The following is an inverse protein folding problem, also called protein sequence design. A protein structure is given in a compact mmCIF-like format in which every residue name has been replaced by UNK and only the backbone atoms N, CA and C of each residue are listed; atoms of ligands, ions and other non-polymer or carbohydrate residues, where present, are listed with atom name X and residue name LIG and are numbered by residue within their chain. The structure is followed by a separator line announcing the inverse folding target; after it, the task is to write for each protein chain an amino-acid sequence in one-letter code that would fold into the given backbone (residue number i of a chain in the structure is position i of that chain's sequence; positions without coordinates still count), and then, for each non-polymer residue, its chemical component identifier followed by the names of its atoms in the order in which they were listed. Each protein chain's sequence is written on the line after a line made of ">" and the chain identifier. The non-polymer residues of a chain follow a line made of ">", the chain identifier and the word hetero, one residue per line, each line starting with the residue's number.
data_IF_396100905870
#
_entry.id   IF_396100905870
#
_cell.length_a   1.000
_cell.length_b   1.000
_cell.length_c   1.000
_cell.angle_alpha   90.00
_cell.angle_beta   90.00
_cell.angle_gamma   90.00
#
_symmetry.space_group_name_H-M   'P 1'
#
loop_
_entity.id
_entity.type
_entity.pdbx_description
1 polymer ?
#
# COMPACT_ATOMS: atom_id res chain seq x y z
N UNK A 1 -15.37 10.90 -38.93
CA UNK A 1 -15.59 10.22 -38.07
C UNK A 1 -14.41 9.99 -37.38
N UNK A 2 -13.38 10.73 -36.50
CA UNK A 2 -12.52 10.86 -35.70
C UNK A 2 -12.55 11.44 -34.23
N UNK A 3 -13.38 11.49 -34.03
CA UNK A 3 -14.02 12.51 -32.56
C UNK A 3 -14.39 11.09 -31.81
N UNK A 4 -14.54 10.02 -32.24
CA UNK A 4 -15.12 8.86 -31.19
C UNK A 4 -13.83 8.08 -30.26
N UNK A 5 -12.58 7.95 -30.90
CA UNK A 5 -11.65 7.12 -30.21
C UNK A 5 -11.30 8.08 -29.13
N UNK A 6 -11.17 9.27 -28.58
CA UNK A 6 -10.71 9.97 -27.85
C UNK A 6 -11.74 9.64 -26.53
N UNK A 7 -12.98 9.89 -26.29
CA UNK A 7 -13.72 9.09 -25.44
C UNK A 7 -13.53 7.57 -24.93
N UNK A 8 -13.29 7.05 -25.36
CA UNK A 8 -13.12 5.36 -24.33
C UNK A 8 -11.67 5.19 -23.54
N UNK A 9 -10.70 6.33 -23.67
CA UNK A 9 -9.70 6.14 -23.17
C UNK A 9 -9.51 7.03 -21.99
N UNK A 10 -10.20 7.57 -21.36
CA UNK A 10 -10.67 8.19 -20.17
C UNK A 10 -11.14 7.31 -19.37
N UNK A 11 -12.03 6.32 -19.18
CA UNK A 11 -12.43 5.80 -17.84
C UNK A 11 -11.83 5.11 -17.35
N UNK A 12 -10.64 4.46 -17.58
CA UNK A 12 -9.86 3.07 -17.24
C UNK A 12 -8.68 3.76 -16.48
N UNK A 13 -8.78 5.00 -16.06
CA UNK A 13 -7.50 5.53 -15.08
C UNK A 13 -7.89 5.23 -13.46
N UNK A 14 -9.17 5.82 -13.32
CA UNK A 14 -9.88 5.34 -11.88
C UNK A 14 -9.46 4.16 -11.27
N UNK A 15 -9.79 3.05 -11.74
CA UNK A 15 -9.87 1.74 -12.01
C UNK A 15 -8.75 1.04 -10.90
N UNK A 16 -7.33 1.75 -11.52
CA UNK A 16 -5.93 1.61 -10.87
C UNK A 16 -5.77 1.89 -9.75
N UNK A 17 -5.64 2.86 -8.97
CA UNK A 17 -5.60 3.64 -8.11
C UNK A 17 -6.16 2.78 -6.81
N UNK A 18 -6.78 2.22 -6.60
CA UNK A 18 -8.26 1.54 -6.01
C UNK A 18 -7.18 0.33 -5.45
N UNK A 19 -7.20 -0.38 -6.74
CA UNK A 19 -6.73 -2.05 -6.90
C UNK A 19 -4.88 -1.82 -5.99
N UNK A 20 -4.32 -0.88 -5.72
CA UNK A 20 -3.04 -0.71 -5.71
C UNK A 20 -2.98 -0.41 -3.47
N UNK A 21 -4.24 0.06 -3.37
CA UNK A 21 -4.72 0.67 -1.73
C UNK A 21 -5.08 -0.69 -0.98
N UNK A 22 -6.05 -1.54 -1.98
CA UNK A 22 -6.45 -3.12 -1.32
C UNK A 22 -5.18 -4.19 -1.44
N UNK A 23 -4.73 -4.33 -2.51
CA UNK A 23 -3.36 -4.84 -2.22
C UNK A 23 -2.25 -4.69 -1.03
N UNK A 24 -2.12 -3.45 -1.32
CA UNK A 24 -1.26 -2.90 0.09
C UNK A 24 -2.02 -3.31 1.54
N UNK A 25 -3.66 -3.00 1.80
CA UNK A 25 -4.13 -3.92 2.94
C UNK A 25 -3.70 -5.50 3.05
N UNK A 26 -4.10 -6.03 2.38
CA UNK A 26 -4.46 -7.42 2.26
C UNK A 26 -2.12 -7.62 2.64
N UNK A 27 -1.68 -7.41 2.07
CA UNK A 27 -0.19 -7.35 2.63
C UNK A 27 0.12 -6.82 3.85
N UNK A 28 -0.46 -5.49 4.04
CA UNK A 28 -0.35 -5.73 5.62
C UNK A 28 -0.88 -6.47 6.27
N UNK A 29 -2.47 -7.06 5.95
CA UNK A 29 -3.06 -7.84 7.24
C UNK A 29 -2.60 -9.13 7.24
N UNK A 30 -1.62 -10.09 6.08
CA UNK A 30 -0.86 -10.94 5.87
C UNK A 30 0.13 -11.16 6.83
N UNK A 31 0.96 -10.13 6.31
CA UNK A 31 2.80 -9.84 6.72
C UNK A 31 2.97 -9.37 8.04
N UNK A 32 2.64 -8.30 8.04
CA UNK A 32 2.76 -7.72 9.31
C UNK A 32 2.05 -8.20 10.84
N UNK A 33 1.18 -8.79 10.77
CA UNK A 33 1.00 -9.69 11.91
C UNK A 33 1.46 -10.83 12.38
N UNK A 34 2.48 -11.19 11.88
CA UNK A 34 3.48 -12.52 12.22
C UNK A 34 4.13 -12.21 12.87
N UNK A 35 4.78 -11.16 12.99
CA UNK A 35 5.79 -11.01 14.35
C UNK A 35 5.13 -10.17 15.80
N UNK A 36 4.35 -9.00 15.14
CA UNK A 36 3.37 -8.42 16.56
C UNK A 36 2.36 -7.63 15.69
N UNK A 37 1.21 -7.57 16.91
CA UNK A 37 -0.13 -7.14 16.64
C UNK A 37 -0.14 -6.00 15.88
N UNK A 38 -1.44 -5.38 15.10
CA UNK A 38 -1.44 -4.67 14.12
C UNK A 38 -1.47 -3.04 14.83
N UNK A 39 -1.83 -3.26 15.98
CA UNK A 39 -2.97 -2.20 16.52
C UNK A 39 -1.63 -0.49 16.41
N UNK A 40 -0.64 -1.31 17.09
CA UNK A 40 0.47 0.17 17.05
C UNK A 40 0.70 1.18 15.78
N UNK A 41 0.36 0.13 14.37
CA UNK A 41 0.45 0.98 13.36
C UNK A 41 -1.10 1.09 12.68
N UNK A 42 -1.77 0.75 13.43
CA UNK A 42 -3.59 1.00 12.70
C UNK A 42 -3.69 2.28 13.55
N UNK A 43 -3.04 2.54 15.34
CA UNK A 43 -3.70 4.23 15.89
C UNK A 43 -2.00 5.37 15.33
N UNK A 44 -1.56 4.71 15.25
CA UNK A 44 -0.56 5.74 14.30
C UNK A 44 -1.05 6.61 13.43
N UNK A 45 -0.57 8.11 12.88
CA UNK A 45 -0.82 8.74 12.36
C UNK A 45 0.45 9.15 11.49
N UNK A 46 0.81 8.83 10.17
CA UNK A 46 2.23 8.89 9.34
C UNK A 46 1.36 9.49 7.83
N UNK A 47 2.63 10.52 7.38
CA UNK A 47 2.23 10.69 6.52
C UNK A 47 3.00 9.14 5.00
N UNK A 48 3.32 9.40 3.92
CA UNK A 48 3.99 8.37 3.51
C UNK A 48 4.94 7.77 3.79
N UNK A 49 5.80 9.21 3.46
CA UNK A 49 7.66 8.95 3.86
C UNK A 49 7.50 8.55 5.52
N UNK A 50 6.71 8.81 6.31
CA UNK A 50 7.01 8.16 7.84
C UNK A 50 6.53 6.66 7.64
N UNK A 51 5.61 6.28 6.67
CA UNK A 51 5.02 4.97 6.79
C UNK A 51 6.20 3.78 6.14
N UNK A 52 6.85 5.35 4.47
CA UNK A 52 7.56 4.29 4.32
C UNK A 52 9.27 3.80 4.73
N UNK A 53 9.55 4.43 5.75
CA UNK A 53 10.82 4.42 6.70
C UNK A 53 10.21 3.16 7.55
N UNK A 54 9.07 3.35 8.39
CA UNK A 54 8.45 2.20 9.07
C UNK A 54 8.87 1.39 9.07
N UNK A 55 7.71 0.68 7.58
CA UNK A 55 8.06 -0.71 6.71
C UNK A 55 9.46 -0.94 5.85
N UNK A 56 9.90 -0.20 5.85
CA UNK A 56 11.56 -0.71 5.50
C UNK A 56 12.38 -0.90 6.56
N UNK A 57 11.94 -0.47 7.99
CA UNK A 57 12.68 -0.94 9.22
C UNK A 57 12.12 -2.27 9.57
N UNK A 58 10.68 -2.55 8.95
CA UNK A 58 10.30 -3.99 9.45
C UNK A 58 10.93 -5.16 8.72
N UNK A 59 11.39 -5.08 6.96
CA UNK A 59 12.13 -5.72 6.47
C UNK A 59 13.07 -6.74 7.00
N UNK A 60 13.97 -5.76 7.86
CA UNK A 60 15.12 -6.05 8.60
C UNK A 60 14.85 -7.24 9.52
N UNK A 61 13.80 -7.48 10.44
CA UNK A 61 12.89 -8.25 10.94
C UNK A 61 12.18 -9.48 10.49
N UNK A 62 11.39 -9.15 9.26
CA UNK A 62 10.62 -9.71 8.47
C UNK A 62 11.50 -11.48 8.24
N UNK A 63 12.55 -11.46 8.35
CA UNK A 63 13.51 -13.00 7.79
C UNK A 63 13.01 -13.01 6.54
N UNK A 64 12.96 -12.25 5.16
CA UNK A 64 12.64 -12.05 3.96
C UNK A 64 11.48 -11.98 3.59
N UNK A 65 9.96 -11.95 4.39
CA UNK A 65 8.76 -12.06 4.02
C UNK A 65 8.26 -11.20 3.57
N UNK A 66 9.07 -9.80 3.89
CA UNK A 66 8.30 -8.56 3.77
C UNK A 66 9.48 -8.07 2.61
N UNK A 67 8.79 -7.95 1.81
CA UNK A 67 10.49 -7.14 0.05
C UNK A 67 10.06 -5.70 0.24
N UNK A 68 10.70 -4.99 -0.28
CA UNK A 68 11.08 -3.81 -0.68
C UNK A 68 9.30 -3.02 -0.76
N UNK A 69 9.09 -3.83 -2.58
CA UNK A 69 7.86 -4.03 -3.35
C UNK A 69 6.47 -3.70 -2.18
N UNK A 70 6.58 -4.99 -1.40
CA UNK A 70 5.45 -4.97 -0.21
C UNK A 70 5.12 -4.30 0.46
N UNK A 71 6.55 -3.59 0.97
CA UNK A 71 6.85 -2.26 2.16
C UNK A 71 6.03 -1.52 1.53
N UNK A 72 6.51 -1.11 0.80
CA UNK A 72 5.89 0.34 -0.19
C UNK A 72 4.28 0.38 -0.45
N UNK A 73 4.12 -0.97 -0.75
CA UNK A 73 2.46 -0.80 -1.06
C UNK A 73 1.23 -0.99 0.03
N UNK A 74 2.48 -1.95 1.18
CA UNK A 74 1.93 -1.64 2.82
C UNK A 74 1.65 -0.10 3.10
N UNK A 75 3.23 0.75 3.17
CA UNK A 75 3.18 2.35 3.33
C UNK A 75 2.33 3.19 2.43
N UNK A 76 1.80 2.95 1.51
CA UNK A 76 1.04 3.30 0.48
C UNK A 76 -0.94 3.63 1.39
N UNK A 77 -1.07 2.27 1.26
CA UNK A 77 -2.20 1.75 2.20
C UNK A 77 -2.51 2.44 3.92
N UNK A 78 -1.25 2.44 4.63
CA UNK A 78 -1.27 3.10 5.66
C UNK A 78 -1.36 4.73 5.82
N UNK A 79 -0.70 4.80 5.03
CA UNK A 79 -0.80 6.32 4.36
C UNK A 79 -2.25 6.76 4.20
N UNK A 80 -3.07 5.81 3.53
CA UNK A 80 -4.10 6.16 2.97
C UNK A 80 -5.27 6.31 3.59
N UNK A 81 -5.45 5.47 5.35
CA UNK A 81 -6.37 5.36 6.42
C UNK A 81 -6.49 6.42 6.70
N UNK A 82 -6.43 7.78 5.89
CA UNK A 82 -6.55 9.31 6.59
C UNK A 82 -7.98 9.31 6.25
#
# INVERSE_FOLDING_TARGET
>A
MKKTVVVLLTIVMASFACTSVQEGKELFEKKCVKCHALEKSLNATKDLAGWEKTTKAMIRYSGGDITEKDAKKIAKYLAGRK
#
